data_IF_418572077023
#
_entry.id   IF_418572077023
#
_cell.length_a   1.000
_cell.length_b   1.000
_cell.length_c   1.000
_cell.angle_alpha   90.00
_cell.angle_beta   90.00
_cell.angle_gamma   90.00
#
_symmetry.space_group_name_H-M   'P 1'
#
loop_
_entity.id
_entity.type
_entity.pdbx_description
1 polymer ?
#
# COMPACT_ATOMS: atom_id res chain seq x y z
N UNK A 1 -50.60 81.57 -28.78
CA UNK A 1 -50.72 80.03 -28.58
C UNK A 1 -49.58 79.32 -28.29
N UNK A 2 -48.25 80.36 -28.24
CA UNK A 2 -46.86 79.61 -28.15
C UNK A 2 -46.48 79.91 -26.44
N UNK A 3 -47.18 80.48 -25.30
CA UNK A 3 -47.28 81.14 -24.09
C UNK A 3 -47.61 79.73 -23.17
N UNK A 4 -48.89 79.10 -23.82
CA UNK A 4 -49.24 78.25 -23.06
C UNK A 4 -48.99 76.48 -23.12
N UNK A 5 -48.00 76.76 -23.90
CA UNK A 5 -46.93 75.65 -24.08
C UNK A 5 -45.49 75.17 -23.39
N UNK A 6 -45.34 76.51 -22.92
CA UNK A 6 -43.91 76.70 -21.82
C UNK A 6 -44.38 76.33 -20.60
N UNK A 7 -45.54 76.54 -20.11
CA UNK A 7 -45.87 76.29 -18.73
C UNK A 7 -46.52 74.90 -18.54
N UNK A 8 -47.33 74.24 -19.86
CA UNK A 8 -47.13 73.23 -18.91
C UNK A 8 -45.87 71.98 -19.09
N UNK A 9 -44.69 72.25 -20.29
CA UNK A 9 -43.56 71.95 -20.38
C UNK A 9 -42.71 71.85 -18.66
N UNK A 10 -42.88 73.12 -18.28
CA UNK A 10 -42.15 73.39 -17.37
C UNK A 10 -42.70 72.71 -15.58
N UNK A 11 -44.23 72.92 -16.02
CA UNK A 11 -45.18 72.46 -14.58
C UNK A 11 -44.76 70.78 -14.75
N UNK A 12 -44.65 69.75 -15.86
CA UNK A 12 -44.64 68.51 -16.09
C UNK A 12 -42.79 68.43 -15.26
N UNK A 13 -41.81 69.37 -15.76
CA UNK A 13 -40.77 68.92 -15.76
C UNK A 13 -40.47 69.39 -13.96
N UNK A 14 -41.14 70.04 -13.52
CA UNK A 14 -41.24 70.63 -11.86
C UNK A 14 -41.98 69.10 -11.24
N UNK A 15 -43.02 68.30 -11.49
CA UNK A 15 -43.68 67.17 -11.00
C UNK A 15 -42.57 65.88 -11.47
N UNK A 16 -42.03 66.15 -12.42
CA UNK A 16 -40.76 64.67 -12.90
C UNK A 16 -39.91 64.67 -12.33
N UNK A 17 -39.30 65.69 -11.62
CA UNK A 17 -38.17 65.82 -10.98
C UNK A 17 -38.14 64.90 -9.40
N UNK A 18 -38.97 65.07 -8.55
CA UNK A 18 -39.40 64.01 -7.31
C UNK A 18 -39.43 63.17 -7.54
N UNK A 19 -40.12 62.86 -9.10
CA UNK A 19 -39.92 60.85 -9.36
C UNK A 19 -38.61 60.36 -9.76
N UNK A 20 -38.37 61.23 -10.42
CA UNK A 20 -36.92 60.37 -10.56
C UNK A 20 -35.67 60.39 -9.66
N UNK A 21 -35.82 61.40 -8.91
CA UNK A 21 -35.10 61.22 -7.37
C UNK A 21 -35.60 59.86 -6.93
N UNK A 22 -36.97 59.81 -6.49
CA UNK A 22 -37.32 58.51 -5.69
C UNK A 22 -37.03 57.54 -6.45
N UNK A 23 -36.89 57.65 -7.66
CA UNK A 23 -36.93 56.18 -8.62
C UNK A 23 -35.08 55.89 -8.35
N UNK A 24 -34.58 56.97 -8.80
CA UNK A 24 -32.64 57.11 -8.46
C UNK A 24 -32.35 56.03 -6.50
N UNK A 25 -33.14 56.57 -6.01
CA UNK A 25 -33.02 56.46 -4.57
C UNK A 25 -33.17 54.87 -4.48
N UNK A 26 -34.63 54.71 -5.17
CA UNK A 26 -35.15 53.30 -4.83
C UNK A 26 -33.58 52.20 -5.35
N UNK A 27 -33.50 52.47 -6.74
CA UNK A 27 -32.72 51.54 -7.43
C UNK A 27 -30.99 51.53 -7.03
N UNK A 28 -30.82 52.67 -6.15
CA UNK A 28 -29.42 52.45 -5.52
C UNK A 28 -29.30 51.79 -4.22
N UNK A 29 -30.38 52.00 -3.33
CA UNK A 29 -31.04 50.92 -2.19
C UNK A 29 -30.93 49.50 -2.32
N UNK A 30 -31.88 48.95 -4.21
CA UNK A 30 -31.52 48.13 -4.04
C UNK A 30 -30.45 46.94 -4.25
N UNK A 31 -29.61 48.36 -5.25
CA UNK A 31 -28.35 47.78 -5.73
C UNK A 31 -27.20 47.74 -4.60
N UNK A 32 -27.50 48.60 -3.73
CA UNK A 32 -26.39 48.43 -2.45
C UNK A 32 -26.94 47.36 -1.42
N UNK A 33 -28.28 46.94 -1.38
CA UNK A 33 -29.14 45.55 -0.77
C UNK A 33 -28.48 44.52 -1.66
N UNK A 34 -29.05 44.22 -3.16
CA UNK A 34 -27.90 43.31 -3.63
C UNK A 34 -26.96 42.80 -3.40
N UNK A 35 -25.69 44.14 -3.69
CA UNK A 35 -24.48 43.94 -3.03
C UNK A 35 -24.14 43.64 -1.73
N UNK A 36 -24.81 43.96 -0.80
CA UNK A 36 -24.26 43.26 0.70
C UNK A 36 -24.77 42.19 0.56
N UNK A 37 -25.76 41.39 0.13
CA UNK A 37 -26.68 40.15 -0.05
C UNK A 37 -25.35 39.30 -0.91
N UNK A 38 -25.10 39.60 -1.92
CA UNK A 38 -23.75 38.72 -2.72
C UNK A 38 -22.66 38.51 -1.51
N UNK A 39 -22.27 40.10 -0.87
CA UNK A 39 -20.82 39.94 -0.03
C UNK A 39 -21.06 39.40 1.00
N UNK A 40 -21.86 38.86 1.61
CA UNK A 40 -21.86 38.36 3.25
C UNK A 40 -23.07 37.15 3.18
N UNK A 41 -23.78 36.94 2.55
CA UNK A 41 -24.81 35.93 2.54
C UNK A 41 -24.03 34.31 1.76
N UNK A 42 -23.59 35.11 0.62
CA UNK A 42 -23.26 33.89 -0.37
C UNK A 42 -22.53 33.01 0.56
N UNK A 43 -21.06 33.66 1.23
CA UNK A 43 -20.17 33.11 1.35
C UNK A 43 -20.20 32.04 3.23
N UNK A 44 -21.16 33.05 3.97
CA UNK A 44 -21.65 31.87 4.72
C UNK A 44 -22.66 31.20 4.54
N UNK A 45 -23.10 30.99 3.52
CA UNK A 45 -23.93 29.91 3.23
C UNK A 45 -22.91 28.75 2.35
N UNK A 46 -22.24 29.43 1.77
CA UNK A 46 -20.86 28.24 1.44
C UNK A 46 -20.30 27.52 2.67
N UNK A 47 -20.30 28.53 3.66
CA UNK A 47 -19.58 27.94 4.91
C UNK A 47 -20.37 26.55 5.59
N UNK A 48 -21.77 27.25 6.26
CA UNK A 48 -22.53 26.04 6.10
C UNK A 48 -22.28 25.05 5.68
N UNK A 49 -22.60 25.34 4.18
CA UNK A 49 -22.72 23.86 3.49
C UNK A 49 -21.53 23.30 3.27
N UNK A 50 -20.10 23.67 3.94
CA UNK A 50 -18.68 23.09 3.68
C UNK A 50 -19.03 22.66 5.39
N UNK A 51 -19.31 23.06 5.98
CA UNK A 51 -19.67 22.26 7.41
C UNK A 51 -20.46 21.46 7.72
N UNK A 52 -21.41 21.11 6.91
CA UNK A 52 -22.39 20.00 6.70
C UNK A 52 -21.28 18.96 6.26
N UNK A 53 -20.88 19.29 5.03
CA UNK A 53 -20.39 18.11 4.76
C UNK A 53 -19.13 17.58 5.63
N UNK A 54 -18.24 18.32 6.19
CA UNK A 54 -17.30 17.85 7.26
C UNK A 54 -18.08 16.98 8.30
N UNK A 55 -19.14 17.35 8.59
CA UNK A 55 -19.99 16.83 9.71
C UNK A 55 -20.48 15.62 8.93
N UNK A 56 -20.51 15.33 7.91
CA UNK A 56 -20.74 13.58 7.03
C UNK A 56 -19.94 13.27 6.87
N UNK A 57 -18.52 13.52 7.17
CA UNK A 57 -17.43 12.96 7.37
C UNK A 57 -16.49 13.11 6.15
N UNK A 58 -16.93 14.17 4.76
CA UNK A 58 -15.81 14.78 3.62
C UNK A 58 -15.22 15.62 4.55
N UNK A 59 -14.32 15.54 4.84
CA UNK A 59 -13.17 15.91 5.14
C UNK A 59 -11.97 16.71 4.25
N UNK A 60 -12.37 16.41 3.29
CA UNK A 60 -11.37 17.08 1.37
C UNK A 60 -11.92 18.03 1.10
N UNK A 61 -13.15 18.73 1.56
CA UNK A 61 -14.12 20.11 1.17
C UNK A 61 -13.16 20.85 1.87
N UNK A 62 -12.92 22.15 0.73
CA UNK A 62 -12.29 23.31 1.05
C UNK A 62 -13.56 24.47 0.82
N UNK A 63 -13.17 25.57 1.37
CA UNK A 63 -14.56 26.81 0.98
C UNK A 63 -13.03 27.50 0.45
N UNK A 64 -13.60 28.33 -0.52
CA UNK A 64 -12.96 29.21 -1.40
C UNK A 64 -12.31 30.02 -0.78
N UNK A 65 -11.23 30.81 -0.73
CA UNK A 65 -10.64 31.63 0.19
C UNK A 65 -10.67 33.12 -1.12
N UNK A 66 -10.71 32.72 -1.85
CA UNK A 66 -10.54 33.92 -3.62
C UNK A 66 -10.40 35.47 -3.01
N UNK A 67 -9.17 35.44 -2.78
CA UNK A 67 -8.27 36.80 -2.66
C UNK A 67 -9.19 37.90 -1.62
N UNK A 68 -10.03 37.30 -0.44
CA UNK A 68 -10.29 38.44 0.45
C UNK A 68 -9.55 38.51 1.68
N UNK A 69 -9.53 39.75 1.76
CA UNK A 69 -8.98 39.97 2.87
C UNK A 69 -9.83 40.90 3.94
N UNK A 70 -10.83 40.11 4.25
CA UNK A 70 -11.28 40.44 4.96
C UNK A 70 -11.84 39.31 6.16
N UNK A 71 -12.74 39.78 7.46
CA UNK A 71 -13.05 38.55 8.24
C UNK A 71 -13.64 37.36 7.35
N UNK A 72 -14.22 37.43 6.37
CA UNK A 72 -14.59 36.46 5.75
C UNK A 72 -13.85 35.28 5.15
N UNK A 73 -12.64 36.41 4.25
CA UNK A 73 -11.59 35.54 4.52
C UNK A 73 -10.91 34.50 5.76
N UNK A 74 -10.67 35.55 6.29
CA UNK A 74 -10.11 34.90 7.33
C UNK A 74 -10.75 33.44 8.03
N UNK A 75 -12.07 33.48 8.02
CA UNK A 75 -12.85 32.58 8.48
C UNK A 75 -12.94 31.52 7.67
N UNK A 76 -12.53 31.53 6.59
CA UNK A 76 -12.59 30.43 5.35
C UNK A 76 -11.70 30.01 5.24
N UNK A 77 -9.62 30.77 5.85
CA UNK A 77 -9.04 30.32 5.93
C UNK A 77 -8.67 29.17 7.35
N UNK A 78 -9.36 29.89 8.36
CA UNK A 78 -9.51 28.78 9.63
C UNK A 78 -9.90 27.70 10.19
N UNK A 79 -11.23 27.94 8.85
CA UNK A 79 -11.87 26.56 8.32
C UNK A 79 -11.03 25.59 7.85
N UNK A 80 -10.45 26.19 6.41
CA UNK A 80 -9.76 25.41 5.94
C UNK A 80 -8.76 24.45 6.83
N UNK A 81 -7.79 25.12 7.41
CA UNK A 81 -6.70 24.83 8.81
C UNK A 81 -7.01 23.82 9.35
N UNK A 82 -8.79 24.13 10.02
CA UNK A 82 -9.46 23.07 11.00
C UNK A 82 -9.35 21.96 10.37
N UNK A 83 -9.81 21.75 9.14
CA UNK A 83 -10.46 20.74 8.26
C UNK A 83 -9.43 19.68 7.71
N UNK A 84 -8.05 20.38 7.22
CA UNK A 84 -6.62 19.89 6.94
C UNK A 84 -6.13 19.03 8.37
N UNK A 85 -6.45 19.55 9.75
CA UNK A 85 -6.11 19.06 10.95
C UNK A 85 -6.55 18.21 11.55
N UNK A 86 -8.09 17.90 11.27
CA UNK A 86 -9.04 16.47 11.39
C UNK A 86 -8.78 15.83 10.68
N UNK A 87 -8.36 15.92 9.08
CA UNK A 87 -8.06 15.04 8.23
C UNK A 87 -6.85 14.18 8.69
N UNK A 88 -5.69 15.22 8.69
CA UNK A 88 -4.39 14.72 9.52
C UNK A 88 -4.86 13.30 10.78
N UNK A 89 -5.88 14.20 11.92
CA UNK A 89 -5.79 13.47 13.24
C UNK A 89 -6.50 12.09 12.43
N UNK A 90 -7.41 12.05 11.55
CA UNK A 90 -8.34 10.88 11.19
C UNK A 90 -7.05 9.95 10.94
N UNK A 91 -6.03 10.06 10.25
CA UNK A 91 -5.26 9.62 9.34
C UNK A 91 -4.41 8.85 10.41
N UNK A 92 -3.48 9.44 11.39
CA UNK A 92 -3.10 9.60 12.27
C UNK A 92 -3.70 8.06 13.19
N UNK A 93 -5.22 8.43 13.94
CA UNK A 93 -5.64 7.65 14.35
C UNK A 93 -6.15 5.95 13.62
N UNK A 94 -6.58 6.32 12.64
CA UNK A 94 -6.11 5.28 11.71
C UNK A 94 -5.17 4.12 11.67
N UNK A 95 -4.09 5.10 11.64
CA UNK A 95 -3.04 4.43 11.87
C UNK A 95 -2.21 3.89 13.59
N UNK A 96 -2.64 4.38 13.71
CA UNK A 96 -2.51 3.97 15.54
C UNK A 96 -3.50 2.57 15.83
N UNK A 97 -4.72 2.47 15.51
CA UNK A 97 -5.32 2.16 15.27
C UNK A 97 -5.04 0.35 14.54
N UNK A 98 -4.21 0.76 13.50
CA UNK A 98 -3.78 -0.45 12.99
C UNK A 98 -2.39 -0.89 13.48
N UNK A 99 -1.42 -0.16 13.99
CA UNK A 99 -0.25 -0.31 15.18
C UNK A 99 -0.74 -1.24 16.34
N UNK A 100 -1.58 -0.40 16.81
CA UNK A 100 -2.07 -1.33 18.04
C UNK A 100 -2.66 -2.86 17.80
N UNK A 101 -3.51 -2.74 16.69
CA UNK A 101 -4.02 -4.45 16.07
C UNK A 101 -3.10 -5.33 16.41
N UNK A 102 -1.91 -4.85 15.05
CA UNK A 102 -0.64 -5.38 14.68
C UNK A 102 0.05 -5.72 15.80
N UNK A 103 0.42 -4.62 17.07
CA UNK A 103 1.23 -5.71 18.10
C UNK A 103 0.48 -6.36 19.44
N UNK A 104 -0.90 -6.20 19.22
CA UNK A 104 -1.42 -6.79 20.36
C UNK A 104 -1.15 -8.67 19.39
N UNK A 105 -1.85 -8.90 17.97
CA UNK A 105 -1.90 -10.03 17.56
C UNK A 105 0.10 -10.14 17.17
N UNK A 106 1.03 -9.29 17.38
CA UNK A 106 1.99 -10.25 17.40
C UNK A 106 2.55 -10.64 18.71
N UNK A 107 2.00 -10.09 20.14
CA UNK A 107 2.37 -10.84 21.28
C UNK A 107 1.59 -11.51 21.39
N UNK A 108 0.74 -11.98 21.25
CA UNK A 108 -0.47 -12.98 21.11
C UNK A 108 -0.15 -14.11 19.99
N UNK A 109 -0.28 -13.73 19.05
CA UNK A 109 1.00 -14.66 17.75
C UNK A 109 2.01 -15.21 18.39
N UNK A 110 2.83 -14.73 19.08
CA UNK A 110 4.38 -15.20 20.00
C UNK A 110 4.27 -16.49 20.44
N UNK A 111 3.56 -16.10 21.18
CA UNK A 111 2.96 -17.21 22.65
C UNK A 111 2.04 -18.33 22.14
N UNK A 112 1.14 -18.39 20.97
CA UNK A 112 0.40 -19.48 20.82
C UNK A 112 1.62 -19.95 19.49
N UNK A 113 2.19 -19.46 18.78
CA UNK A 113 3.68 -20.08 18.05
C UNK A 113 3.94 -21.15 18.62
N UNK A 114 4.70 -21.14 19.99
CA UNK A 114 5.46 -21.55 20.67
C UNK A 114 4.60 -22.52 21.47
N UNK A 115 3.28 -22.24 21.44
CA UNK A 115 2.03 -23.23 22.01
C UNK A 115 1.93 -24.30 21.22
N UNK A 116 1.65 -23.73 19.99
CA UNK A 116 1.27 -24.89 18.39
C UNK A 116 2.91 -25.55 17.98
N UNK A 117 4.04 -24.99 17.61
CA UNK A 117 5.04 -25.81 17.62
C UNK A 117 5.40 -26.70 18.85
N UNK A 118 5.11 -26.91 19.54
CA UNK A 118 5.31 -27.80 20.60
C UNK A 118 4.92 -28.98 19.78
N UNK A 119 3.14 -29.26 19.94
CA UNK A 119 2.72 -30.66 19.30
C UNK A 119 3.23 -30.82 17.96
N UNK A 120 3.33 -29.89 17.32
CA UNK A 120 4.17 -30.24 15.92
C UNK A 120 5.30 -30.78 15.97
N UNK A 121 6.61 -30.48 16.97
CA UNK A 121 7.63 -31.32 17.46
C UNK A 121 7.26 -32.50 17.88
N UNK A 122 6.63 -33.00 18.59
CA UNK A 122 5.84 -34.27 19.17
C UNK A 122 5.40 -35.20 17.93
N UNK A 123 4.43 -34.40 17.20
CA UNK A 123 4.20 -35.09 15.92
C UNK A 123 5.56 -35.25 14.80
N UNK A 124 6.31 -34.85 14.49
CA UNK A 124 7.32 -34.59 14.05
C UNK A 124 8.42 -35.89 14.46
N UNK A 125 8.69 -36.09 15.80
CA UNK A 125 9.42 -37.16 16.58
C UNK A 125 9.02 -38.56 16.45
N UNK A 126 7.23 -38.32 16.70
CA UNK A 126 6.28 -39.55 16.79
C UNK A 126 6.55 -40.27 15.31
N UNK A 127 6.66 -39.57 14.11
CA UNK A 127 6.53 -39.92 12.86
C UNK A 127 7.96 -40.66 12.50
N UNK A 128 8.96 -39.96 12.67
CA UNK A 128 10.74 -40.12 13.31
C UNK A 128 10.50 -41.79 13.64
N UNK A 129 10.07 -41.82 14.78
CA UNK A 129 10.27 -43.15 15.34
C UNK A 129 9.14 -44.06 14.59
N UNK A 130 8.65 -43.66 14.31
CA UNK A 130 7.25 -44.85 13.80
C UNK A 130 8.35 -45.16 12.58
N UNK A 131 9.01 -44.47 11.65
CA UNK A 131 9.63 -45.04 10.70
C UNK A 131 10.96 -45.50 10.95
N UNK A 132 11.25 -45.08 12.00
CA UNK A 132 12.74 -45.99 12.55
C UNK A 132 12.67 -47.37 12.89
N UNK A 133 11.43 -47.67 13.72
CA UNK A 133 10.88 -49.00 14.51
C UNK A 133 9.87 -49.56 14.03
N UNK A 134 8.63 -48.86 12.61
CA UNK A 134 7.54 -49.57 12.56
C UNK A 134 7.84 -50.09 11.37
N UNK A 135 8.59 -49.33 10.64
CA UNK A 135 8.71 -49.49 8.74
C UNK A 135 8.49 -51.14 8.57
N UNK A 136 7.15 -51.10 7.61
CA UNK A 136 6.74 -52.85 7.26
C UNK A 136 7.74 -53.46 6.44
N UNK A 137 8.33 -54.64 6.71
CA UNK A 137 8.77 -55.41 5.91
C UNK A 137 8.47 -55.84 4.58
N UNK A 138 7.05 -56.19 3.92
CA UNK A 138 6.26 -55.98 3.13
C UNK A 138 6.74 -55.07 2.04
N UNK A 139 7.15 -55.01 0.80
CA UNK A 139 7.85 -53.84 -0.06
C UNK A 139 6.24 -53.12 -0.61
N UNK A 140 5.55 -53.70 -0.54
CA UNK A 140 4.11 -52.62 -1.33
C UNK A 140 3.62 -52.41 0.14
N UNK A 141 3.70 -52.52 1.16
CA UNK A 141 3.09 -51.83 2.57
C UNK A 141 4.09 -50.66 2.74
N UNK A 142 5.74 -51.37 3.01
CA UNK A 142 6.66 -50.23 3.34
C UNK A 142 6.61 -48.68 1.98
N UNK A 143 6.19 -49.01 0.96
CA UNK A 143 6.13 -48.30 -0.11
C UNK A 143 5.36 -47.25 -0.05
N UNK A 144 3.73 -47.94 0.94
CA UNK A 144 2.71 -46.72 0.63
C UNK A 144 2.87 -46.21 2.76
N UNK A 145 3.22 -47.02 3.22
CA UNK A 145 3.88 -46.41 4.65
C UNK A 145 5.37 -44.99 4.75
N UNK A 146 6.02 -45.49 3.51
CA UNK A 146 6.96 -44.22 3.13
C UNK A 146 6.39 -43.02 2.74
N UNK A 147 5.34 -43.40 1.86
CA UNK A 147 4.66 -42.27 1.40
C UNK A 147 4.10 -41.29 1.99
N UNK A 148 2.80 -41.89 2.78
CA UNK A 148 2.22 -41.39 4.09
C UNK A 148 3.22 -40.55 5.24
N UNK A 149 3.99 -41.20 5.57
CA UNK A 149 4.90 -40.25 6.92
C UNK A 149 5.79 -39.54 6.43
N UNK A 150 6.25 -39.24 4.67
CA UNK A 150 6.82 -38.09 4.38
C UNK A 150 5.40 -37.50 4.19
N UNK A 151 4.40 -37.51 3.21
CA UNK A 151 3.08 -36.68 3.36
C UNK A 151 2.63 -35.80 4.99
N UNK A 152 2.75 -36.65 5.60
CA UNK A 152 2.40 -36.11 7.18
C UNK A 152 3.38 -35.18 7.65
N UNK A 153 5.05 -35.61 7.41
CA UNK A 153 6.48 -34.77 7.88
C UNK A 153 6.21 -33.42 6.88
N UNK A 154 5.77 -33.57 5.48
CA UNK A 154 5.39 -32.12 4.38
C UNK A 154 4.51 -31.42 4.93
N UNK A 155 3.33 -31.77 5.87
CA UNK A 155 1.99 -30.87 6.59
C UNK A 155 2.67 -30.21 7.77
N UNK A 156 3.58 -30.97 8.17
CA UNK A 156 3.51 -30.54 10.01
C UNK A 156 5.05 -29.28 9.59
N UNK A 157 5.57 -29.08 8.17
CA UNK A 157 6.84 -28.34 7.86
C UNK A 157 5.57 -27.41 7.57
N UNK A 158 5.14 -27.59 6.80
CA UNK A 158 3.54 -26.40 6.04
C UNK A 158 3.69 -25.47 7.35
N UNK A 159 2.71 -26.19 8.13
CA UNK A 159 2.25 -25.30 9.45
C UNK A 159 3.45 -24.14 9.98
N UNK A 160 4.15 -25.24 10.25
CA UNK A 160 5.21 -24.73 11.27
C UNK A 160 6.21 -23.44 10.17
N UNK A 161 5.93 -23.60 8.70
CA UNK A 161 6.20 -22.28 7.75
C UNK A 161 4.86 -21.07 7.83
N UNK A 162 3.78 -21.60 7.91
CA UNK A 162 2.85 -20.76 7.95
C UNK A 162 2.63 -19.95 9.29
N UNK A 163 3.15 -20.45 10.46
CA UNK A 163 3.36 -19.46 11.85
C UNK A 163 3.97 -19.13 11.96
N UNK A 164 5.22 -19.17 11.16
CA UNK A 164 6.72 -18.03 11.13
C UNK A 164 6.05 -17.06 10.24
N UNK A 165 5.55 -17.08 8.83
CA UNK A 165 4.80 -16.56 8.45
C UNK A 165 4.11 -15.33 8.76
N UNK A 166 3.06 -15.97 9.46
CA UNK A 166 2.32 -14.99 10.29
C UNK A 166 2.97 -14.37 11.20
N UNK A 167 3.60 -15.27 12.15
CA UNK A 167 4.64 -13.90 13.14
C UNK A 167 5.58 -12.98 12.78
N UNK A 168 5.82 -13.42 11.38
CA UNK A 168 6.95 -12.41 10.46
C UNK A 168 5.65 -11.37 10.34
N UNK A 169 4.91 -11.28 9.68
CA UNK A 169 3.70 -10.18 9.65
C UNK A 169 3.07 -9.44 10.35
N UNK A 170 3.15 -10.09 11.90
CA UNK A 170 2.71 -9.34 12.87
C UNK A 170 3.55 -9.05 14.05
N UNK A 171 4.41 -9.05 13.75
CA UNK A 171 5.33 -7.73 14.47
C UNK A 171 5.50 -6.80 14.75
N UNK A 172 5.96 -6.07 15.43
CA UNK A 172 5.96 -4.46 15.05
C UNK A 172 7.75 -4.26 14.60
N UNK A 173 7.83 -3.83 13.76
CA UNK A 173 9.41 -4.46 12.73
C UNK A 173 9.99 -3.13 13.46
N UNK A 174 11.06 -3.21 13.70
CA UNK A 174 12.08 -2.10 14.28
C UNK A 174 13.48 -2.77 13.72
N UNK A 175 13.54 -2.03 11.80
CA UNK A 175 14.58 -2.61 11.17
C UNK A 175 15.83 -1.66 12.11
N UNK A 176 16.88 -2.71 11.79
CA UNK A 176 18.16 -2.48 12.04
C UNK A 176 18.49 -1.63 10.93
N UNK A 177 18.53 -0.63 10.02
CA UNK A 177 18.98 -0.20 8.50
C UNK A 177 20.52 0.77 8.68
N UNK A 178 21.54 -0.42 8.15
CA UNK A 178 22.85 -0.15 7.94
C UNK A 178 23.32 -0.32 6.42
N UNK A 179 24.59 0.56 6.32
CA UNK A 179 24.87 0.66 4.90
C UNK A 179 25.44 -1.06 4.23
N UNK A 180 24.86 -1.54 3.34
CA UNK A 180 24.94 -2.68 3.44
C UNK A 180 25.21 -3.26 1.85
N UNK A 181 25.75 -4.03 1.31
CA UNK A 181 26.02 -4.48 0.24
C UNK A 181 24.54 -5.24 -0.53
N UNK A 182 23.95 -5.37 -1.26
CA UNK A 182 22.40 -6.04 -1.38
C UNK A 182 22.75 -7.46 -2.50
N UNK A 183 24.21 -7.37 -3.36
CA UNK A 183 24.50 -8.16 -3.62
C UNK A 183 24.38 -9.94 -2.74
N UNK A 184 25.31 -9.34 -1.52
CA UNK A 184 25.33 -10.18 -0.78
C UNK A 184 24.38 -11.13 0.02
N UNK A 185 22.85 -10.59 0.23
CA UNK A 185 21.89 -10.93 0.18
C UNK A 185 20.85 -12.02 -0.63
N UNK A 186 21.16 -11.08 -1.90
CA UNK A 186 20.95 -11.86 -3.23
C UNK A 186 21.58 -13.18 -3.44
N UNK A 187 22.99 -13.35 -3.27
CA UNK A 187 23.51 -14.59 -3.10
C UNK A 187 22.91 -15.44 -2.66
N UNK A 188 22.70 -14.99 -1.18
CA UNK A 188 22.42 -15.99 0.38
C UNK A 188 20.74 -16.51 -0.19
N UNK A 189 19.96 -15.91 -1.05
CA UNK A 189 18.66 -16.25 -1.48
C UNK A 189 19.06 -16.93 -2.42
N UNK A 190 20.07 -16.84 -3.35
CA UNK A 190 20.10 -17.23 -4.48
C UNK A 190 20.46 -19.49 -4.03
N UNK A 191 21.49 -19.30 -3.14
CA UNK A 191 21.94 -20.49 -2.73
C UNK A 191 20.33 -21.68 -2.26
N UNK A 192 19.38 -20.75 -1.68
CA UNK A 192 18.69 -21.08 -1.29
C UNK A 192 17.48 -22.17 -1.79
N UNK A 193 17.05 -21.31 -2.94
CA UNK A 193 16.42 -21.87 -4.18
C UNK A 193 17.70 -22.75 -5.42
N UNK A 194 18.29 -22.89 -5.47
CA UNK A 194 19.60 -23.10 -6.32
C UNK A 194 19.06 -24.76 -6.47
N UNK A 195 19.14 -25.76 -5.63
CA UNK A 195 18.80 -27.09 -5.85
C UNK A 195 17.18 -27.41 -6.15
N UNK A 196 16.76 -26.45 -6.10
CA UNK A 196 15.19 -26.87 -6.18
C UNK A 196 14.72 -25.89 -7.78
N UNK A 197 15.51 -25.18 -8.28
CA UNK A 197 15.75 -24.63 -9.31
C UNK A 197 16.57 -25.87 -10.32
N UNK A 198 17.41 -26.29 -10.11
CA UNK A 198 18.04 -27.31 -10.71
C UNK A 198 17.11 -28.57 -11.14
N UNK A 199 16.26 -28.93 -9.64
CA UNK A 199 15.47 -30.26 -10.43
C UNK A 199 14.91 -29.77 -11.03
N UNK A 200 13.75 -28.75 -11.41
CA UNK A 200 12.54 -28.45 -12.02
C UNK A 200 13.37 -27.64 -13.45
N UNK A 201 14.81 -27.75 -13.71
CA UNK A 201 15.25 -27.23 -15.56
C UNK A 201 14.74 -26.07 -15.21
N UNK A 202 15.21 -24.98 -14.07
CA UNK A 202 15.04 -23.27 -14.35
C UNK A 202 16.37 -22.93 -14.19
N UNK A 203 16.64 -22.20 -15.48
CA UNK A 203 17.74 -21.60 -15.61
C UNK A 203 18.33 -20.35 -14.35
N UNK A 204 18.94 -19.94 -13.56
CA UNK A 204 18.92 -18.75 -12.98
C UNK A 204 20.44 -17.99 -13.88
N UNK A 205 19.88 -16.39 -14.12
CA UNK A 205 21.17 -15.46 -14.61
C UNK A 205 20.88 -14.44 -13.63
N UNK A 206 22.23 -14.14 -13.28
CA UNK A 206 21.96 -12.69 -12.51
C UNK A 206 22.79 -12.08 -13.13
N UNK A 207 22.89 -10.72 -13.26
CA UNK A 207 23.31 -9.50 -14.04
C UNK A 207 23.55 -8.63 -13.21
N UNK A 208 24.22 -8.24 -13.13
CA UNK A 208 24.98 -6.91 -11.76
C UNK A 208 25.62 -5.82 -12.79
N UNK A 209 25.61 -4.75 -12.25
CA UNK A 209 26.40 -3.50 -13.16
C UNK A 209 27.67 -3.66 -11.87
N UNK A 210 28.67 -3.43 -12.36
CA UNK A 210 29.45 -2.93 -12.08
C UNK A 210 29.76 -1.85 -10.93
N UNK A 211 28.88 -0.82 -11.13
CA UNK A 211 29.00 0.06 -9.67
C UNK A 211 27.63 0.20 -9.08
N UNK A 212 26.92 -0.82 -8.61
CA UNK A 212 26.07 -0.58 -7.57
C UNK A 212 26.37 -0.02 -6.05
N UNK A 213 25.60 0.96 -5.88
CA UNK A 213 25.78 1.71 -4.55
C UNK A 213 25.72 0.61 -3.46
N UNK A 214 26.15 0.83 -1.97
CA UNK A 214 25.73 0.77 -0.68
C UNK A 214 24.35 0.97 -0.59
N UNK A 215 23.28 0.11 -0.14
CA UNK A 215 21.68 0.66 0.38
C UNK A 215 21.76 0.45 2.09
N UNK A 216 20.77 1.32 2.46
CA UNK A 216 20.81 1.36 3.71
C UNK A 216 19.45 0.54 3.93
N UNK A 217 19.78 -1.07 4.57
CA UNK A 217 19.03 -1.88 4.80
C UNK A 217 19.59 -2.86 6.42
N UNK A 218 18.68 -3.65 6.52
CA UNK A 218 18.58 -4.56 7.61
C UNK A 218 18.70 -5.99 6.69
N UNK A 219 20.02 -6.59 6.80
CA UNK A 219 20.34 -7.97 5.81
C UNK A 219 19.02 -9.01 6.21
N UNK A 220 18.38 -9.26 7.76
CA UNK A 220 17.62 -10.42 7.51
C UNK A 220 16.56 -10.12 6.87
N UNK A 221 15.76 -8.85 7.10
CA UNK A 221 14.19 -8.73 6.38
C UNK A 221 14.94 -8.64 5.18
N UNK A 222 15.55 -8.16 4.17
CA UNK A 222 15.91 -8.15 2.83
C UNK A 222 16.44 -9.52 2.65
N UNK A 223 16.87 -10.47 3.28
CA UNK A 223 16.86 -12.05 2.90
C UNK A 223 15.34 -12.53 2.89
N UNK A 224 14.37 -11.92 4.21
CA UNK A 224 13.03 -12.31 3.50
C UNK A 224 12.24 -11.68 2.61
N UNK A 225 12.53 -10.82 2.00
CA UNK A 225 12.40 -10.59 0.81
C UNK A 225 12.92 -11.12 -0.26
N UNK A 226 14.01 -11.10 -0.70
CA UNK A 226 14.05 -11.71 -1.76
C UNK A 226 14.04 -13.59 -2.00
N UNK A 227 13.77 -14.24 -0.81
CA UNK A 227 13.54 -15.52 -1.08
C UNK A 227 12.44 -15.87 -0.99
N UNK A 228 11.27 -14.85 -0.80
CA UNK A 228 9.81 -15.00 -0.71
C UNK A 228 9.49 -15.03 -2.72
N UNK A 229 10.49 -13.86 -2.54
CA UNK A 229 10.18 -13.48 -4.10
C UNK A 229 11.06 -14.28 -5.34
N UNK A 230 11.66 -14.95 -5.01
CA UNK A 230 12.76 -16.25 -5.25
C UNK A 230 11.84 -17.68 -5.59
N UNK A 231 11.54 -17.90 -4.39
CA UNK A 231 10.78 -18.85 -3.94
C UNK A 231 9.25 -19.20 -4.71
N UNK A 232 8.58 -17.90 -5.09
CA UNK A 232 7.60 -17.33 -5.98
C UNK A 232 7.68 -17.71 -7.32
N UNK A 233 9.00 -17.20 -7.74
CA UNK A 233 9.29 -17.48 -9.28
C UNK A 233 9.31 -18.67 -9.61
N UNK A 234 10.65 -19.61 -8.80
CA UNK A 234 10.55 -21.21 -8.78
C UNK A 234 9.71 -22.15 -8.73
N UNK A 235 8.24 -21.89 -8.16
CA UNK A 235 6.77 -22.02 -7.72
C UNK A 235 6.38 -21.84 -9.00
N UNK A 236 6.43 -20.94 -9.38
CA UNK A 236 5.35 -20.74 -10.87
C UNK A 236 5.98 -21.31 -11.97
N UNK A 237 7.14 -21.52 -12.13
CA UNK A 237 7.62 -22.68 -13.09
C UNK A 237 7.75 -23.86 -12.58
N UNK A 238 7.44 -24.32 -11.67
CA UNK A 238 7.85 -25.87 -11.45
C UNK A 238 7.17 -27.19 -12.37
N UNK A 239 6.22 -26.81 -12.97
CA UNK A 239 5.71 -27.51 -14.04
C UNK A 239 6.15 -27.42 -15.07
N UNK A 240 6.58 -26.32 -15.52
CA UNK A 240 7.36 -25.91 -17.11
C UNK A 240 8.81 -25.54 -17.68
N UNK A 241 9.54 -25.62 -16.05
CA UNK A 241 10.71 -25.23 -16.57
C UNK A 241 10.59 -23.50 -16.79
N UNK A 242 12.03 -22.76 -17.17
CA UNK A 242 12.37 -21.59 -17.59
C UNK A 242 13.43 -21.16 -17.06
N UNK A 243 13.38 -19.96 -16.94
CA UNK A 243 14.62 -18.70 -16.52
C UNK A 243 14.12 -17.46 -15.29
N UNK A 244 14.87 -17.67 -14.26
CA UNK A 244 14.57 -17.10 -13.52
C UNK A 244 15.80 -15.47 -13.65
N UNK A 245 15.63 -14.49 -13.78
CA UNK A 245 16.40 -13.17 -14.51
C UNK A 245 16.42 -12.44 -13.37
N UNK A 246 17.61 -12.31 -12.62
CA UNK A 246 18.32 -11.41 -11.35
C UNK A 246 19.00 -9.98 -11.71
N UNK A 247 18.29 -8.82 -11.98
CA UNK A 247 18.94 -7.53 -11.99
C UNK A 247 19.08 -6.43 -11.16
N UNK A 248 20.76 -6.14 -11.14
CA UNK A 248 21.10 -5.18 -9.95
C UNK A 248 21.41 -3.81 -10.90
N UNK A 249 20.73 -2.68 -10.89
CA UNK A 249 21.59 -1.59 -10.92
C UNK A 249 21.28 -0.10 -10.44
N UNK A 250 22.07 0.98 -10.25
CA UNK A 250 21.65 1.80 -10.22
C UNK A 250 20.17 2.48 -11.08
N UNK A 251 19.59 3.02 -10.23
CA UNK A 251 18.31 3.52 -10.62
C UNK A 251 18.67 4.94 -11.22
N UNK A 252 17.94 5.65 -12.28
CA UNK A 252 18.47 6.67 -13.21
C UNK A 252 18.77 8.05 -12.41
N UNK A 253 17.72 8.25 -11.50
CA UNK A 253 18.24 9.28 -10.37
C UNK A 253 19.30 9.17 -9.44
N UNK A 254 20.50 7.90 -9.41
CA UNK A 254 21.26 7.66 -8.81
C UNK A 254 21.73 8.02 -7.22
N UNK A 255 20.15 7.89 -6.64
CA UNK A 255 19.58 7.68 -5.31
C UNK A 255 19.25 6.56 -5.14
N UNK A 256 18.96 5.49 -5.55
CA UNK A 256 18.23 4.16 -5.46
C UNK A 256 18.85 3.10 -6.05
N UNK A 257 19.13 1.72 -5.35
CA UNK A 257 19.21 0.70 -6.07
C UNK A 257 18.20 0.09 -6.86
N UNK A 258 18.13 -0.48 -7.78
CA UNK A 258 16.84 -1.10 -8.74
C UNK A 258 17.31 -2.49 -8.61
N UNK A 259 16.12 -3.60 -7.92
CA UNK A 259 16.42 -4.82 -8.47
C UNK A 259 15.23 -5.28 -8.88
N UNK A 260 15.76 -6.00 -10.21
CA UNK A 260 14.17 -6.69 -10.97
C UNK A 260 14.52 -8.03 -11.08
N UNK A 261 13.54 -8.99 -10.45
CA UNK A 261 13.52 -10.47 -10.28
C UNK A 261 12.21 -10.94 -11.63
N UNK A 262 12.65 -11.19 -12.63
CA UNK A 262 11.87 -11.61 -13.88
C UNK A 262 12.07 -13.05 -13.65
N UNK A 263 10.64 -14.01 -13.80
CA UNK A 263 10.38 -15.14 -14.36
C UNK A 263 9.78 -15.14 -15.14
N UNK A 264 9.95 -16.57 -16.21
CA UNK A 264 8.70 -16.65 -16.83
C UNK A 264 7.85 -17.85 -16.97
N UNK A 265 7.22 -17.82 -15.68
CA UNK A 265 6.50 -19.09 -15.64
C UNK A 265 5.19 -18.51 -16.04
N UNK A 266 4.25 -19.12 -15.06
CA UNK A 266 2.66 -18.83 -15.20
C UNK A 266 1.98 -17.31 -15.44
N UNK A 267 2.80 -16.76 -14.62
CA UNK A 267 2.25 -15.32 -14.91
C UNK A 267 0.78 -14.81 -14.02
N UNK A 268 0.48 -13.70 -13.50
CA UNK A 268 -0.65 -13.47 -13.19
C UNK A 268 -1.91 -12.59 -13.62
N UNK A 269 -3.12 -13.14 -13.58
CA UNK A 269 -4.09 -12.33 -14.50
C UNK A 269 -3.91 -10.97 -13.78
N UNK A 270 -4.65 -10.41 -14.71
CA UNK A 270 -4.40 -8.57 -14.55
C UNK A 270 -5.61 -8.12 -13.42
N UNK A 271 -6.64 -9.03 -13.16
CA UNK A 271 -7.59 -8.91 -12.21
C UNK A 271 -6.71 -9.19 -10.66
N UNK A 272 -6.18 -9.70 -10.18
CA UNK A 272 -4.95 -10.11 -9.01
C UNK A 272 -3.48 -9.67 -8.77
N UNK A 273 -3.30 -8.96 -9.77
CA UNK A 273 -2.11 -8.18 -10.22
C UNK A 273 -2.20 -7.11 -8.74
N UNK A 274 -3.28 -6.37 -8.62
CA UNK A 274 -3.73 -5.19 -7.78
C UNK A 274 -4.01 -6.02 -6.44
N UNK A 275 -4.21 -7.19 -5.99
CA UNK A 275 -4.49 -7.77 -5.19
C UNK A 275 -3.57 -8.86 -4.23
N UNK A 276 -2.21 -8.93 -5.00
CA UNK A 276 -1.50 -9.87 -4.94
C UNK A 276 -0.76 -9.31 -3.13
N UNK A 277 -0.81 -8.22 -3.04
CA UNK A 277 0.19 -7.38 -1.89
C UNK A 277 -0.72 -7.62 -0.61
N UNK A 278 -2.52 -7.65 -1.04
CA UNK A 278 -2.78 -7.70 0.22
C UNK A 278 -2.82 -8.92 1.08
N UNK A 279 -2.68 -9.36 2.55
CA UNK A 279 -2.90 -10.22 3.68
C UNK A 279 -3.72 -11.39 3.24
N UNK A 280 -3.38 -12.44 2.90
CA UNK A 280 -4.16 -13.66 3.14
C UNK A 280 -4.71 -13.66 2.06
N UNK A 281 -4.37 -13.01 0.34
CA UNK A 281 -4.60 -13.03 -0.65
C UNK A 281 -3.55 -14.14 -1.14
N UNK A 282 -4.30 -15.37 -1.60
CA UNK A 282 -3.53 -16.72 -2.71
C UNK A 282 -4.04 -17.26 -3.81
N UNK A 283 -3.68 -17.16 -4.79
CA UNK A 283 -3.96 -18.08 -5.95
C UNK A 283 -4.12 -19.41 -5.79
N UNK A 284 -2.69 -19.83 -4.98
CA UNK A 284 -2.45 -21.60 -4.94
C UNK A 284 -3.01 -21.68 -3.52
N UNK A 285 -3.20 -23.48 -3.58
CA UNK A 285 -3.92 -23.89 -3.06
C UNK A 285 -3.64 -24.32 -0.96
N UNK A 286 -1.83 -24.18 -1.61
CA UNK A 286 -1.27 -24.67 -0.44
C UNK A 286 -0.29 -23.15 0.07
N UNK A 287 -0.40 -21.90 -0.23
CA UNK A 287 -0.31 -20.72 -0.40
C UNK A 287 -1.03 -19.90 0.93
N UNK A 288 0.10 -19.40 1.56
CA UNK A 288 -0.60 -18.83 3.50
C UNK A 288 -1.19 -17.14 2.91
N UNK A 289 -0.85 -16.88 1.34
CA UNK A 289 -1.16 -15.31 1.10
C UNK A 289 -0.45 -14.37 2.01
N UNK A 290 0.27 -14.60 2.58
CA UNK A 290 1.15 -13.68 3.45
C UNK A 290 2.87 -13.19 2.99
N UNK A 291 3.12 -13.55 1.99
CA UNK A 291 4.56 -14.00 1.22
C UNK A 291 4.83 -12.31 1.02
N UNK A 292 3.97 -12.09 -0.05
CA UNK A 292 4.08 -11.00 -0.72
C UNK A 292 3.52 -9.55 0.05
N UNK A 293 2.39 -9.70 0.77
CA UNK A 293 2.32 -8.78 2.20
C UNK A 293 3.64 -8.42 2.83
N UNK A 294 4.13 -9.61 3.03
CA UNK A 294 5.39 -9.45 4.57
C UNK A 294 6.60 -8.43 3.31
N UNK A 295 6.86 -9.13 1.97
CA UNK A 295 7.83 -8.12 0.97
C UNK A 295 7.50 -6.94 0.81
N UNK A 296 5.71 -5.94 0.60
CA UNK A 296 5.48 -5.21 1.13
C UNK A 296 5.74 -4.51 1.98
N UNK A 297 5.34 -5.39 2.82
CA UNK A 297 5.60 -4.07 4.56
C UNK A 297 7.36 -3.68 4.88
N UNK A 298 8.17 -4.65 4.26
CA UNK A 298 9.54 -4.96 4.39
C UNK A 298 10.16 -4.15 4.16
N UNK A 299 9.51 -3.49 2.58
CA UNK A 299 10.42 -2.58 1.68
C UNK A 299 9.94 -1.73 1.92
N UNK A 300 8.77 -1.29 2.33
CA UNK A 300 8.25 0.34 3.07
C UNK A 300 8.99 0.69 4.20
N UNK A 301 9.12 -0.30 5.15
CA UNK A 301 10.30 -0.06 6.19
C UNK A 301 11.88 0.36 6.17
N UNK A 302 12.20 -0.07 4.98
CA UNK A 302 13.23 0.21 4.05
C UNK A 302 13.34 1.36 3.13
N UNK A 303 12.43 2.58 3.37
CA UNK A 303 11.80 3.31 2.44
C UNK A 303 12.09 3.32 1.15
N UNK A 304 11.63 2.01 0.57
CA UNK A 304 11.99 1.33 -0.76
C UNK A 304 10.32 1.37 -1.29
N UNK A 305 10.40 0.64 -2.60
CA UNK A 305 9.09 1.00 -3.41
C UNK A 305 8.96 -0.36 -3.99
N UNK A 306 7.99 -1.66 -4.33
CA UNK A 306 8.07 -2.47 -5.11
C UNK A 306 7.05 -2.50 -6.12
N UNK A 307 7.12 -2.59 -7.40
CA UNK A 307 6.12 -2.74 -8.24
C UNK A 307 6.28 -4.21 -8.94
N UNK A 308 4.76 -4.29 -9.60
CA UNK A 308 5.04 -5.66 -10.42
C UNK A 308 3.98 -5.19 -11.62
N UNK A 309 5.38 -6.51 -12.47
CA UNK A 309 4.26 -6.23 -13.97
C UNK A 309 4.41 -7.60 -14.61
N UNK A 310 3.36 -8.28 -14.86
CA UNK A 310 2.75 -9.49 -15.10
C UNK A 310 1.53 -9.53 -15.98
N UNK A 311 1.65 -11.19 -16.89
CA UNK A 311 0.94 -11.35 -17.91
C UNK A 311 0.72 -12.76 -17.73
N UNK A 312 -0.45 -13.39 -18.10
CA UNK A 312 -0.76 -14.97 -17.81
C UNK A 312 0.07 -15.33 -19.01
N UNK A 313 0.75 -16.64 -18.85
CA UNK A 313 1.65 -17.49 -19.42
C UNK A 313 3.13 -16.42 -20.16
N UNK A 314 3.38 -15.49 -19.76
CA UNK A 314 4.52 -14.62 -19.98
C UNK A 314 5.46 -14.68 -18.85
N UNK A 315 5.24 -14.64 -17.77
CA UNK A 315 6.06 -14.42 -16.44
C UNK A 315 5.74 -13.80 -15.40
N UNK A 316 6.61 -13.04 -14.42
CA UNK A 316 6.55 -12.06 -13.89
C UNK A 316 7.48 -11.27 -13.61
N UNK A 317 7.69 -10.51 -13.77
CA UNK A 317 8.54 -9.10 -12.81
C UNK A 317 8.50 -8.74 -11.72
N UNK A 318 9.11 -8.52 -10.40
CA UNK A 318 8.99 -7.69 -9.59
C UNK A 318 10.32 -6.76 -9.49
N UNK A 319 10.25 -5.59 -9.44
CA UNK A 319 10.72 -4.63 -9.44
C UNK A 319 10.86 -3.75 -8.04
N UNK A 320 12.32 -3.49 -7.18
CA UNK A 320 12.16 -3.59 -5.79
C UNK A 320 13.44 -2.37 -6.09
N UNK A 321 12.98 -1.28 -5.55
CA UNK A 321 14.07 0.00 -5.37
C UNK A 321 14.28 0.37 -4.01
N UNK A 322 15.32 0.73 -3.46
CA UNK A 322 16.25 0.57 -2.24
C UNK A 322 17.11 1.80 -1.91
N UNK A 323 16.47 2.45 -1.28
CA UNK A 323 18.20 3.62 -1.09
C UNK A 323 19.05 3.62 -1.03
N UNK A 324 19.98 4.32 -1.47
CA UNK A 324 21.50 4.66 -1.50
C UNK A 324 21.65 4.45 -0.14
N UNK A 325 22.77 4.11 0.41
CA UNK A 325 23.38 4.54 1.28
C UNK A 325 24.00 6.28 1.67
N UNK A 326 23.84 6.83 2.02
CA UNK A 326 25.08 8.10 2.49
C UNK A 326 25.95 8.18 2.13
#
# INVERSE_FOLDING_TARGET
>A
MVLLRSDKNEATRRAARPLLVTLAVLSISTLITFFLVWQFTRPIANLSDAARQVADGDLHVRVPEEGRNDEMGQLAQRFNEMTAELEKSKLLEAQLQQAEKSAVIGRLGSAIAHEIRNPLNYINLTLDHLRSKFTPEQPEKREIFEKLTSQLKAEVARINQQISDFLNYSRPTKADLKPMDVRTVINDSLRIIEAQASENGIKVGVVEHENVPKILGDPEFLRSVFNNLMINAVQAMEKSGGRLNIKITPDENDSLVRIDIADTGNGISEENVSKIFEPYFSTKETGTGLGLAIVQKIVDIHHGTIEVESKMGEGTKFTVRLPKAS
#
